data_IF_378905037578
#
_entry.id   IF_378905037578
#
_cell.length_a   1.000
_cell.length_b   1.000
_cell.length_c   1.000
_cell.angle_alpha   90.00
_cell.angle_beta   90.00
_cell.angle_gamma   90.00
#
_symmetry.space_group_name_H-M   'P 1'
#
loop_
_entity.id
_entity.type
_entity.pdbx_description
1 polymer ?
#
# COMPACT_ATOMS: atom_id res chain seq x y z
N UNK A 1 -55.79 23.28 -11.56
CA UNK A 1 -54.71 22.83 -11.46
C UNK A 1 -53.11 23.39 -11.86
N UNK A 2 -52.16 23.35 -10.31
CA UNK A 2 -51.02 23.99 -10.26
C UNK A 2 -49.74 23.61 -11.69
N UNK A 3 -49.47 24.54 -11.91
CA UNK A 3 -48.74 24.69 -13.34
C UNK A 3 -47.04 24.19 -12.19
N UNK A 4 -46.65 22.57 -12.99
CA UNK A 4 -45.68 22.28 -12.40
C UNK A 4 -44.13 22.91 -13.36
N UNK A 5 -43.41 23.38 -12.67
CA UNK A 5 -42.25 24.13 -12.94
C UNK A 5 -40.86 23.22 -13.59
N UNK A 6 -41.12 22.36 -14.66
CA UNK A 6 -40.30 21.74 -15.27
C UNK A 6 -38.75 22.55 -15.34
N UNK A 7 -39.09 23.48 -15.42
CA UNK A 7 -36.96 24.09 -15.92
C UNK A 7 -36.53 24.02 -14.05
N UNK A 8 -36.98 24.52 -12.93
CA UNK A 8 -37.03 24.30 -11.81
C UNK A 8 -36.81 23.00 -11.02
N UNK A 9 -37.70 22.41 -11.69
CA UNK A 9 -37.31 20.73 -11.42
C UNK A 9 -35.96 20.12 -12.04
N UNK A 10 -35.79 20.02 -12.98
CA UNK A 10 -34.87 20.29 -13.99
C UNK A 10 -33.57 20.45 -13.29
N UNK A 11 -33.37 21.44 -12.68
CA UNK A 11 -32.29 22.42 -12.18
C UNK A 11 -31.67 21.52 -10.98
N UNK A 12 -33.04 21.31 -10.35
CA UNK A 12 -32.76 20.49 -8.82
C UNK A 12 -32.19 18.89 -9.19
N UNK A 13 -32.48 18.49 -10.13
CA UNK A 13 -32.12 17.55 -10.12
C UNK A 13 -30.72 17.23 -10.69
N UNK A 14 -30.26 18.18 -11.94
CA UNK A 14 -29.00 18.20 -11.92
C UNK A 14 -28.25 18.54 -10.61
N UNK A 15 -28.44 19.44 -9.88
CA UNK A 15 -27.70 19.80 -8.56
C UNK A 15 -27.38 18.92 -7.81
N UNK A 16 -28.49 17.64 -7.52
CA UNK A 16 -28.43 15.96 -7.04
C UNK A 16 -27.64 15.86 -7.25
N UNK A 17 -27.65 15.63 -9.01
CA UNK A 17 -26.46 14.38 -9.47
C UNK A 17 -25.07 14.57 -8.98
N UNK A 18 -24.88 16.19 -9.34
CA UNK A 18 -23.54 16.81 -9.09
C UNK A 18 -23.32 16.48 -7.82
N UNK A 19 -24.01 16.40 -6.69
CA UNK A 19 -23.84 16.81 -5.67
C UNK A 19 -23.47 15.11 -5.09
N UNK A 20 -23.95 14.27 -5.71
CA UNK A 20 -23.75 13.02 -5.62
C UNK A 20 -22.40 12.39 -5.99
N UNK A 21 -22.41 12.88 -7.33
CA UNK A 21 -21.17 12.69 -8.32
C UNK A 21 -20.15 12.95 -7.27
N UNK A 22 -19.70 14.88 -7.18
CA UNK A 22 -18.65 15.09 -5.99
C UNK A 22 -18.40 14.03 -4.44
N UNK A 23 -19.35 13.91 -3.90
CA UNK A 23 -19.56 12.90 -2.81
C UNK A 23 -19.18 11.40 -2.88
N UNK A 24 -19.49 10.58 -3.96
CA UNK A 24 -18.79 9.60 -5.20
C UNK A 24 -17.20 9.83 -5.00
N UNK A 25 -16.85 10.54 -5.56
CA UNK A 25 -15.55 10.62 -5.97
C UNK A 25 -14.84 11.34 -4.71
N UNK A 26 -15.44 11.79 -4.15
CA UNK A 26 -14.78 12.26 -2.80
C UNK A 26 -14.38 10.78 -1.70
N UNK A 27 -15.50 10.34 -1.81
CA UNK A 27 -15.29 9.46 -1.18
C UNK A 27 -14.38 8.37 -1.25
N UNK A 28 -14.72 8.30 -3.19
CA UNK A 28 -13.62 6.74 -3.60
C UNK A 28 -12.01 7.35 -3.60
N UNK A 29 -12.16 8.58 -3.60
CA UNK A 29 -10.50 9.31 -3.80
C UNK A 29 -10.23 9.19 -2.01
N UNK A 30 -10.83 9.36 -0.85
CA UNK A 30 -10.40 9.32 0.07
C UNK A 30 -10.28 7.60 0.63
N UNK A 31 -11.04 6.36 -0.19
CA UNK A 31 -10.31 5.08 0.62
C UNK A 31 -9.21 4.99 -0.74
N UNK A 32 -8.89 5.41 -2.13
CA UNK A 32 -7.72 5.54 -2.22
C UNK A 32 -6.88 6.00 -2.20
N UNK A 33 -6.86 7.13 -1.05
CA UNK A 33 -5.43 7.74 -0.47
C UNK A 33 -5.65 6.91 0.17
N UNK A 34 -6.17 6.30 1.10
CA UNK A 34 -6.35 5.72 2.41
C UNK A 34 -5.26 4.16 1.88
N UNK A 35 -5.82 3.63 0.57
CA UNK A 35 -4.55 2.13 0.16
C UNK A 35 -3.54 2.69 0.69
N UNK A 36 -1.94 1.96 0.92
CA UNK A 36 -0.99 2.28 1.68
C UNK A 36 -0.32 2.39 -0.17
N UNK A 37 -0.01 3.22 -0.61
CA UNK A 37 0.63 3.84 -1.51
C UNK A 37 2.11 3.70 -0.92
N UNK A 38 2.73 4.20 0.40
CA UNK A 38 3.90 3.76 1.02
C UNK A 38 4.19 2.81 1.09
N UNK A 39 3.50 1.41 1.29
CA UNK A 39 4.31 0.36 1.77
C UNK A 39 5.14 0.01 0.44
N UNK A 40 4.37 -0.29 -0.14
CA UNK A 40 5.10 -0.78 -1.86
C UNK A 40 6.09 0.30 -2.45
N UNK A 41 6.13 1.31 -1.94
CA UNK A 41 7.29 2.08 -2.43
C UNK A 41 9.06 1.12 -1.36
N UNK A 42 8.32 1.35 -0.32
CA UNK A 42 9.07 0.75 0.87
C UNK A 42 9.51 -0.65 0.29
N UNK A 43 8.89 -1.35 0.48
CA UNK A 43 9.33 -2.83 -0.07
C UNK A 43 10.13 -2.64 -1.25
N UNK A 44 9.66 -2.48 -2.62
CA UNK A 44 10.34 -1.68 -3.86
C UNK A 44 11.73 -1.66 -3.47
N UNK A 45 12.28 0.02 -2.47
CA UNK A 45 13.29 0.08 -2.15
C UNK A 45 14.10 -1.17 -1.53
N UNK A 46 13.58 -1.74 -0.22
CA UNK A 46 13.67 -3.04 0.06
C UNK A 46 14.09 -4.16 -0.24
N UNK A 47 13.56 -4.66 -1.51
CA UNK A 47 14.08 -5.59 -2.66
C UNK A 47 14.92 -5.22 -3.47
N UNK A 48 15.04 -4.15 -3.81
CA UNK A 48 16.35 -3.42 -5.19
C UNK A 48 17.21 -3.04 -4.40
N UNK A 49 17.42 -3.50 -2.72
CA UNK A 49 18.52 -3.20 -2.17
C UNK A 49 19.12 -4.59 -2.27
N UNK A 50 18.20 -5.09 -1.62
CA UNK A 50 18.73 -6.89 -1.85
C UNK A 50 18.82 -7.56 -3.10
N UNK A 51 18.52 -7.13 -4.34
CA UNK A 51 18.52 -7.74 -5.89
C UNK A 51 20.67 -7.12 -5.86
N UNK A 52 21.28 -5.41 -5.02
CA UNK A 52 22.02 -5.25 -5.01
C UNK A 52 23.22 -6.31 -4.04
N UNK A 53 22.70 -7.01 -3.18
CA UNK A 53 23.27 -7.75 -2.22
C UNK A 53 23.44 -9.14 -2.99
N UNK A 54 22.76 -9.15 -3.90
CA UNK A 54 22.71 -10.42 -4.90
C UNK A 54 21.87 -11.78 -4.75
N UNK A 55 20.64 -10.83 -4.01
CA UNK A 55 19.02 -11.39 -3.50
C UNK A 55 18.08 -10.62 -4.32
N UNK A 56 18.05 -11.05 -5.57
CA UNK A 56 16.63 -10.39 -6.24
C UNK A 56 15.68 -11.39 -6.28
N UNK A 57 14.48 -10.71 -5.90
CA UNK A 57 13.26 -11.32 -6.00
C UNK A 57 12.31 -11.75 -7.07
N UNK A 58 11.94 -12.18 -7.34
CA UNK A 58 11.13 -12.38 -8.57
C UNK A 58 9.39 -11.80 -8.27
N UNK A 59 8.93 -11.41 -9.36
CA UNK A 59 7.51 -10.80 -9.23
C UNK A 59 6.50 -11.33 -8.55
N UNK A 60 6.75 -12.91 -9.35
CA UNK A 60 5.78 -14.10 -8.94
C UNK A 60 6.08 -14.95 -7.52
N UNK A 61 7.11 -14.66 -6.86
CA UNK A 61 7.66 -15.29 -5.95
C UNK A 61 7.36 -14.63 -4.41
N UNK A 62 6.38 -15.61 -4.00
CA UNK A 62 5.92 -15.66 -2.60
C UNK A 62 6.79 -14.94 -1.77
N UNK A 63 6.49 -13.83 -0.48
CA UNK A 63 7.61 -12.96 0.23
C UNK A 63 8.18 -14.06 1.62
N UNK A 64 6.99 -14.91 1.44
CA UNK A 64 8.07 -16.34 2.32
C UNK A 64 8.22 -17.33 1.94
N UNK A 65 8.10 -17.42 0.75
CA UNK A 65 9.57 -18.47 -0.19
C UNK A 65 10.61 -17.39 -0.27
N UNK A 66 10.48 -16.39 -0.11
CA UNK A 66 11.81 -15.50 -0.91
C UNK A 66 12.24 -15.27 1.10
N UNK A 67 11.93 -15.56 1.79
CA UNK A 67 12.85 -15.15 3.17
C UNK A 67 13.53 -16.88 3.49
N UNK A 68 12.81 -17.70 2.97
CA UNK A 68 13.43 -19.03 3.27
C UNK A 68 14.63 -19.54 2.16
N UNK A 69 14.42 -18.70 1.27
CA UNK A 69 15.39 -18.97 0.50
C UNK A 69 16.81 -17.70 1.42
N UNK A 70 16.42 -16.88 0.94
CA UNK A 70 17.62 -16.21 1.82
C UNK A 70 17.96 -16.42 3.41
N UNK A 71 17.07 -17.29 4.09
CA UNK A 71 17.90 -17.90 5.25
C UNK A 71 18.76 -18.91 4.97
N UNK A 72 18.35 -19.76 3.54
CA UNK A 72 19.04 -20.82 2.82
C UNK A 72 20.98 -20.01 2.69
N UNK A 73 20.21 -19.42 2.01
CA UNK A 73 21.95 -18.74 0.99
C UNK A 73 22.95 -17.85 2.05
N UNK A 74 22.17 -16.66 3.15
CA UNK A 74 22.58 -15.95 3.87
C UNK A 74 22.42 -15.87 5.05
N UNK A 75 22.97 -16.87 6.41
CA UNK A 75 22.13 -16.38 7.38
C UNK A 75 22.38 -15.21 8.07
N UNK A 76 23.76 -14.74 7.91
CA UNK A 76 23.61 -13.15 8.58
C UNK A 76 22.79 -12.40 8.28
N UNK A 77 22.39 -12.03 7.11
CA UNK A 77 21.28 -10.99 6.80
C UNK A 77 20.17 -11.83 6.93
N UNK A 78 19.95 -12.60 6.71
CA UNK A 78 18.26 -13.35 7.33
C UNK A 78 17.34 -13.35 8.55
N UNK A 79 18.19 -12.94 9.64
CA UNK A 79 17.38 -12.53 11.08
C UNK A 79 16.76 -10.99 10.28
N UNK A 80 17.49 -10.23 10.10
CA UNK A 80 17.15 -8.79 10.19
C UNK A 80 16.20 -8.70 8.70
N UNK A 81 16.35 -9.55 7.68
CA UNK A 81 15.60 -9.37 6.46
C UNK A 81 14.09 -10.19 6.94
N UNK A 82 14.44 -10.82 7.55
CA UNK A 82 13.11 -12.04 8.06
C UNK A 82 12.29 -11.07 8.95
N UNK A 83 12.87 -10.04 9.54
CA UNK A 83 11.85 -8.77 10.50
C UNK A 83 10.96 -8.37 9.56
N UNK A 84 11.95 -7.75 8.66
CA UNK A 84 11.13 -6.88 7.87
C UNK A 84 10.04 -7.35 7.08
N UNK A 85 10.82 -8.61 6.18
CA UNK A 85 9.12 -9.29 5.30
C UNK A 85 7.76 -9.97 6.04
N UNK A 86 8.06 -10.57 7.63
CA UNK A 86 7.20 -10.65 8.33
C UNK A 86 6.50 -9.31 8.66
N UNK A 87 6.84 -8.12 8.47
CA UNK A 87 6.39 -6.81 9.27
C UNK A 87 5.48 -6.67 7.94
N UNK A 88 5.83 -5.98 6.65
CA UNK A 88 4.95 -6.62 5.55
C UNK A 88 4.56 -7.59 5.50
N UNK A 89 4.31 -8.37 5.54
CA UNK A 89 3.12 -9.42 5.72
C UNK A 89 2.24 -8.79 6.19
N UNK A 90 2.45 -9.21 7.80
CA UNK A 90 1.65 -8.26 8.62
C UNK A 90 1.18 -7.14 7.78
N UNK A 91 1.45 -5.96 7.91
CA UNK A 91 1.01 -4.70 7.08
C UNK A 91 -0.17 -5.07 5.75
N UNK A 92 0.55 -6.18 4.69
CA UNK A 92 -0.23 -6.29 3.52
C UNK A 92 -1.29 -7.17 4.06
N UNK A 93 -1.23 -7.78 4.57
CA UNK A 93 -2.47 -8.92 4.98
C UNK A 93 -3.17 -8.21 6.16
N UNK A 94 -3.16 -6.93 6.76
CA UNK A 94 -4.36 -6.47 7.42
C UNK A 94 -4.14 -6.59 8.80
N UNK A 95 -3.04 -7.35 9.43
CA UNK A 95 -3.13 -7.60 10.85
C UNK A 95 -2.80 -6.41 11.52
N UNK A 96 -2.01 -5.60 10.83
CA UNK A 96 -1.91 -4.21 11.64
C UNK A 96 -1.82 -3.07 10.42
N UNK A 97 -2.60 -2.36 10.78
CA UNK A 97 -3.33 -0.97 9.97
C UNK A 97 -2.77 0.19 10.67
N UNK A 98 -2.10 1.13 9.86
CA UNK A 98 -1.81 2.68 10.71
C UNK A 98 -0.19 2.55 11.07
N UNK A 99 0.89 1.49 10.78
CA UNK A 99 1.81 1.67 11.25
C UNK A 99 3.01 1.23 10.35
N UNK A 100 2.79 2.30 9.02
CA UNK A 100 3.12 2.01 7.73
C UNK A 100 4.71 3.23 7.75
N UNK A 101 4.38 3.96 8.83
CA UNK A 101 5.63 5.41 8.81
C UNK A 101 7.06 4.14 9.89
N UNK A 102 6.40 3.53 10.78
CA UNK A 102 7.72 2.61 11.23
C UNK A 102 8.18 1.27 10.21
N UNK A 103 7.39 1.16 9.77
CA UNK A 103 8.29 -0.17 8.32
C UNK A 103 9.26 0.90 7.54
N UNK A 104 8.88 2.37 7.35
CA UNK A 104 9.55 2.91 6.88
C UNK A 104 11.25 3.29 6.94
N UNK A 105 10.76 3.37 8.40
CA UNK A 105 11.80 3.99 9.45
C UNK A 105 12.80 2.27 9.59
N UNK A 106 12.08 1.34 9.76
CA UNK A 106 13.12 -0.29 10.12
C UNK A 106 14.16 -0.32 8.68
N UNK A 107 12.92 -0.36 7.32
CA UNK A 107 13.60 -0.55 6.38
C UNK A 107 15.14 0.10 5.93
N UNK A 108 14.83 1.63 5.99
CA UNK A 108 16.21 2.67 5.85
C UNK A 108 17.11 2.12 6.81
N UNK A 109 16.85 2.13 8.45
CA UNK A 109 17.95 1.40 9.15
C UNK A 109 18.72 0.81 8.56
N UNK A 110 17.71 -0.56 8.20
CA UNK A 110 18.51 -2.06 7.19
C UNK A 110 19.16 -1.52 6.31
N UNK A 111 19.24 -0.58 5.49
CA UNK A 111 19.91 -0.60 4.56
C UNK A 111 20.78 0.66 4.81
N UNK A 112 20.92 1.62 5.98
CA UNK A 112 21.76 1.97 6.55
C UNK A 112 23.24 1.00 7.33
N UNK A 113 23.04 0.29 7.74
CA UNK A 113 23.42 -0.97 8.82
C UNK A 113 24.28 -1.82 7.77
N UNK A 114 23.59 -2.38 6.69
CA UNK A 114 24.60 -3.45 5.15
C UNK A 114 24.63 -2.30 4.57
#
# INVERSE_FOLDING_TARGET
MKKVNWVGLMGWTIGLLILLMLTYIGITQWRFIQKPKPINKAWQTFTRHLAKLGQSTSETECPSNFQQRISQQNPDIATGTGSIIKYYLDLRYGKKVGKVKEFEGLVKRFIAMT
#
